data_IF_985510195406
#
_entry.id   IF_985510195406
#
_cell.length_a   1.000
_cell.length_b   1.000
_cell.length_c   1.000
_cell.angle_alpha   90.00
_cell.angle_beta   90.00
_cell.angle_gamma   90.00
#
_symmetry.space_group_name_H-M   'P 1'
#
loop_
_entity.id
_entity.type
_entity.pdbx_description
1 polymer ?
#
# COMPACT_ATOMS: atom_id res chain seq x y z
N UNK A 1 11.75 -11.11 7.36
CA UNK A 1 12.02 -9.28 6.61
C UNK A 1 12.25 -8.50 7.88
N UNK A 2 12.86 -7.51 7.74
CA UNK A 2 12.67 -6.45 8.37
C UNK A 2 11.63 -5.14 7.10
N UNK A 3 10.70 -4.15 7.95
CA UNK A 3 10.58 -3.56 7.09
C UNK A 3 11.11 -2.19 6.14
N UNK A 4 10.81 -2.28 4.59
CA UNK A 4 11.25 -1.27 4.28
C UNK A 4 10.73 0.47 4.23
N UNK A 5 11.72 1.09 4.57
CA UNK A 5 10.83 2.51 4.77
C UNK A 5 11.25 3.42 3.61
N UNK A 6 12.85 2.70 2.90
CA UNK A 6 13.04 3.89 2.20
C UNK A 6 12.36 3.26 0.56
N UNK A 7 12.46 4.46 -0.61
CA UNK A 7 11.99 3.93 -1.63
C UNK A 7 12.65 3.03 -2.39
N UNK A 8 11.67 1.61 -2.78
CA UNK A 8 12.00 0.93 -3.30
C UNK A 8 11.38 0.48 -4.62
N UNK A 9 10.86 1.25 -5.31
CA UNK A 9 10.40 1.64 -6.57
C UNK A 9 11.21 2.12 -7.61
N UNK A 10 11.64 1.43 -8.54
CA UNK A 10 12.72 2.45 -9.26
C UNK A 10 11.92 3.27 -10.12
N UNK A 11 10.67 2.96 -10.33
CA UNK A 11 9.49 4.46 -11.17
C UNK A 11 8.46 4.69 -10.48
N UNK A 12 8.64 5.57 -9.32
CA UNK A 12 7.65 6.15 -8.30
C UNK A 12 6.56 6.64 -8.73
N UNK A 13 7.19 7.93 -10.04
CA UNK A 13 6.00 8.66 -10.26
C UNK A 13 4.93 7.66 -11.37
N UNK A 14 5.82 6.68 -11.93
CA UNK A 14 4.27 5.65 -12.78
C UNK A 14 3.56 4.81 -11.65
N UNK A 15 4.09 4.18 -11.21
CA UNK A 15 3.76 3.19 -10.25
C UNK A 15 2.41 4.55 -9.63
N UNK A 16 2.57 5.50 -8.96
CA UNK A 16 1.59 6.81 -8.47
C UNK A 16 0.66 7.11 -9.61
N UNK A 17 1.23 7.15 -10.97
CA UNK A 17 -0.07 7.32 -11.91
C UNK A 17 -0.74 6.24 -12.18
N UNK A 18 0.05 5.04 -12.45
CA UNK A 18 -0.89 4.00 -12.62
C UNK A 18 -2.24 3.55 -11.43
N UNK A 19 -1.86 4.37 -9.78
CA UNK A 19 -2.46 3.89 -8.51
C UNK A 19 -3.71 5.00 -8.99
N UNK A 20 -3.10 5.77 -8.97
CA UNK A 20 -4.57 7.17 -9.24
C UNK A 20 -5.42 6.03 -10.30
N UNK A 21 -4.90 6.10 -11.75
CA UNK A 21 -5.71 5.57 -12.96
C UNK A 21 -6.82 4.81 -12.69
N UNK A 22 -6.16 4.04 -11.64
CA UNK A 22 -7.33 2.79 -11.35
C UNK A 22 -8.20 3.19 -10.42
N UNK A 23 -8.58 4.10 -10.05
CA UNK A 23 -9.49 4.92 -9.08
C UNK A 23 -10.38 5.56 -9.83
N UNK A 24 -9.88 6.02 -10.86
CA UNK A 24 -9.82 7.47 -11.83
C UNK A 24 -12.14 7.35 -11.87
N UNK A 25 -12.18 6.20 -12.14
CA UNK A 25 -13.70 5.51 -12.43
C UNK A 25 -14.34 5.03 -11.43
N UNK A 26 -13.69 5.17 -10.06
CA UNK A 26 -14.55 4.81 -8.85
C UNK A 26 -15.10 5.82 -7.86
N UNK A 27 -15.94 5.40 -7.45
CA UNK A 27 -16.75 6.45 -6.00
C UNK A 27 -15.66 6.66 -5.31
N UNK A 28 -15.79 7.24 -4.17
CA UNK A 28 -14.68 7.00 -2.87
C UNK A 28 -15.56 5.34 -1.96
N UNK A 29 -16.61 4.57 -2.16
CA UNK A 29 -16.46 3.79 -1.20
C UNK A 29 -15.77 2.36 -2.19
N UNK A 30 -15.84 2.67 -3.44
CA UNK A 30 -15.17 2.08 -4.50
C UNK A 30 -13.94 1.65 -4.59
N UNK A 31 -13.44 2.91 -4.43
CA UNK A 31 -11.92 3.82 -4.05
C UNK A 31 -11.13 2.81 -2.34
N UNK A 32 -12.15 3.01 -1.80
CA UNK A 32 -11.93 2.39 -0.46
C UNK A 32 -11.84 1.16 -0.63
N UNK A 33 -12.86 0.48 -1.14
CA UNK A 33 -12.68 -1.53 -1.38
C UNK A 33 -11.55 -1.78 -2.02
N UNK A 34 -11.16 -0.79 -3.09
CA UNK A 34 -10.08 -1.05 -4.07
C UNK A 34 -9.07 -1.10 -3.04
N UNK A 35 -8.34 0.02 -2.60
CA UNK A 35 -7.28 0.21 -1.92
C UNK A 35 -7.49 -1.09 -0.53
N UNK A 36 -8.36 -1.18 0.17
CA UNK A 36 -8.43 -2.57 1.29
C UNK A 36 -8.16 -4.18 0.97
N UNK A 37 -8.61 -4.03 -1.33
CA UNK A 37 -8.42 -5.41 -1.59
C UNK A 37 -6.74 -5.48 -1.84
N UNK A 38 -6.07 -4.28 -2.24
CA UNK A 38 -4.90 -4.11 -2.71
C UNK A 38 -4.02 -4.42 -1.70
N UNK A 39 -4.22 -3.22 -0.27
CA UNK A 39 -3.34 -4.08 1.31
C UNK A 39 -3.44 -5.31 1.52
N UNK A 40 -4.30 -5.94 1.41
CA UNK A 40 -4.36 -7.80 1.52
C UNK A 40 -3.72 -8.39 0.23
N UNK A 41 -3.97 -8.33 -0.73
CA UNK A 41 -3.11 -8.63 -1.98
C UNK A 41 -1.34 -8.42 -1.88
N UNK A 42 -1.32 -7.78 -1.27
CA UNK A 42 0.55 -7.22 -1.04
C UNK A 42 0.66 -7.85 0.30
N UNK A 43 -0.35 -7.87 1.40
CA UNK A 43 0.05 -8.69 2.90
C UNK A 43 0.43 -10.07 2.49
N UNK A 44 -0.84 -10.25 1.29
CA UNK A 44 0.01 -12.05 1.17
C UNK A 44 0.75 -12.17 0.36
N UNK A 45 1.14 -10.77 -0.66
CA UNK A 45 2.60 -11.48 -1.29
C UNK A 45 4.00 -11.15 -0.15
N UNK A 46 3.76 -10.51 0.68
CA UNK A 46 4.71 -9.97 1.69
C UNK A 46 4.79 -11.15 2.67
N UNK A 47 3.62 -11.73 2.98
CA UNK A 47 3.62 -13.23 3.48
C UNK A 47 4.51 -13.40 5.16
N UNK A 48 4.86 -12.43 5.37
CA UNK A 48 5.75 -12.36 6.98
C UNK A 48 5.19 -11.37 7.80
N UNK A 49 4.63 -11.75 8.44
CA UNK A 49 3.55 -11.16 10.19
C UNK A 49 4.88 -9.73 10.47
N UNK A 50 5.52 -10.40 10.91
CA UNK A 50 6.17 -9.20 11.88
C UNK A 50 6.54 -8.19 10.87
N UNK A 51 6.91 -8.29 9.68
CA UNK A 51 6.88 -6.81 8.32
C UNK A 51 5.26 -6.06 8.05
N UNK A 52 4.29 -6.78 8.45
CA UNK A 52 2.93 -6.52 8.56
C UNK A 52 2.67 -6.11 10.19
N UNK A 53 3.43 -6.37 10.60
CA UNK A 53 2.46 -5.53 12.19
C UNK A 53 3.44 -4.25 12.30
N UNK A 54 4.78 -4.22 12.10
CA UNK A 54 5.62 -3.00 11.72
C UNK A 54 4.91 -2.09 10.99
N UNK A 55 4.36 -2.52 9.80
CA UNK A 55 3.81 -1.85 9.14
C UNK A 55 2.58 -1.43 9.38
N UNK A 56 1.82 -1.46 9.55
CA UNK A 56 0.41 -1.04 10.93
C UNK A 56 1.05 -0.49 11.84
N UNK A 57 1.62 -0.61 12.30
CA UNK A 57 2.72 0.29 13.36
C UNK A 57 2.67 1.36 13.13
N UNK A 58 3.62 1.35 11.70
CA UNK A 58 4.47 2.73 11.25
C UNK A 58 3.02 3.73 11.05
N UNK A 59 1.95 2.93 9.77
CA UNK A 59 0.83 3.39 9.07
C UNK A 59 0.17 4.35 9.85
N UNK A 60 -0.15 3.82 11.61
CA UNK A 60 -1.26 4.21 12.66
C UNK A 60 -0.41 5.16 13.46
N UNK A 61 0.84 5.56 13.21
CA UNK A 61 1.37 6.76 13.71
C UNK A 61 1.45 8.62 13.06
N UNK A 62 0.76 8.07 11.61
CA UNK A 62 1.20 9.25 11.00
C UNK A 62 2.29 9.46 10.48
N UNK A 63 2.75 9.11 8.77
CA UNK A 63 3.94 9.88 8.07
C UNK A 63 4.29 11.07 9.29
N UNK A 64 5.70 11.34 9.83
CA UNK A 64 6.16 12.67 9.64
C UNK A 64 6.94 13.26 8.29
#
# INVERSE_FOLDING_TARGET
>A
MMLNLSPNIADPDDFYAELINSQRDLDEEQALRMNARLILLLANHIGDRKVLTEAIGCARRGGG
#
